data_IF_892601770885
#
_entry.id   IF_892601770885
#
_cell.length_a   1.000
_cell.length_b   1.000
_cell.length_c   1.000
_cell.angle_alpha   90.00
_cell.angle_beta   90.00
_cell.angle_gamma   90.00
#
_symmetry.space_group_name_H-M   'P 1'
#
loop_
_entity.id
_entity.type
_entity.pdbx_description
1 polymer ?
#
# COMPACT_ATOMS: atom_id res chain seq x y z
N UNK A 1 4.14 -9.67 21.98
CA UNK A 1 5.06 -9.90 20.88
C UNK A 1 5.21 -9.56 19.56
N UNK A 2 3.64 -9.32 18.98
CA UNK A 2 3.40 -8.85 17.56
C UNK A 2 3.76 -7.21 17.85
N UNK A 3 3.35 -6.32 18.84
CA UNK A 3 3.83 -4.86 18.87
C UNK A 3 5.38 -4.48 19.08
N UNK A 4 5.98 -5.43 19.58
CA UNK A 4 7.44 -4.97 19.57
C UNK A 4 8.38 -5.77 18.39
N UNK A 5 7.80 -6.67 17.59
CA UNK A 5 7.67 -7.39 15.87
C UNK A 5 8.07 -6.17 15.00
N UNK A 6 6.12 -5.20 15.43
CA UNK A 6 6.28 -4.16 14.45
C UNK A 6 7.14 -3.25 14.79
N UNK A 7 7.07 -2.41 16.06
CA UNK A 7 8.34 -1.70 16.56
C UNK A 7 10.02 -2.10 15.40
N UNK A 8 9.99 -3.06 16.30
CA UNK A 8 11.43 -3.87 15.62
C UNK A 8 11.40 -3.54 14.17
N UNK A 9 10.33 -4.08 13.00
CA UNK A 9 10.00 -4.15 12.36
C UNK A 9 10.57 -2.37 11.35
N UNK A 10 9.47 -1.59 12.29
CA UNK A 10 9.22 -0.67 11.53
C UNK A 10 10.79 0.37 12.00
N UNK A 11 11.57 0.23 13.10
CA UNK A 11 12.91 1.01 13.38
C UNK A 11 13.98 0.52 12.77
N UNK A 12 13.84 -1.15 12.03
CA UNK A 12 14.51 -1.62 10.95
C UNK A 12 14.60 -0.89 9.61
N UNK A 13 13.10 -0.90 9.26
CA UNK A 13 13.31 -0.14 7.79
C UNK A 13 13.14 0.91 7.90
N UNK A 14 13.02 1.90 9.00
CA UNK A 14 12.81 2.78 9.09
C UNK A 14 15.14 3.58 9.34
N UNK A 15 15.36 2.57 10.07
CA UNK A 15 16.83 3.30 9.96
C UNK A 15 18.03 2.27 9.08
N UNK A 16 17.74 1.61 8.82
CA UNK A 16 18.46 0.39 8.68
C UNK A 16 18.27 0.02 6.61
N UNK A 17 17.07 0.25 6.36
CA UNK A 17 16.86 -0.37 4.61
C UNK A 17 16.40 0.70 4.31
N UNK A 18 17.07 1.94 4.14
CA UNK A 18 16.78 3.30 3.59
C UNK A 18 17.61 3.41 2.48
N UNK A 19 18.54 2.52 2.41
CA UNK A 19 19.81 2.53 1.13
C UNK A 19 19.92 0.88 0.62
N UNK A 20 19.27 -0.16 0.97
CA UNK A 20 19.42 -1.81 0.51
C UNK A 20 18.09 -1.85 -0.64
N UNK A 21 18.54 -1.86 -1.85
CA UNK A 21 17.43 -2.15 -2.91
C UNK A 21 18.02 -3.90 -3.38
N UNK A 22 17.39 -5.19 -2.57
CA UNK A 22 17.83 -6.04 -2.80
C UNK A 22 16.49 -7.33 -2.69
N UNK A 23 14.97 -6.93 -1.91
CA UNK A 23 14.43 -8.16 -1.89
C UNK A 23 13.40 -7.94 -3.15
N UNK A 24 14.14 -8.24 -4.32
CA UNK A 24 13.47 -8.78 -5.48
C UNK A 24 12.36 -9.29 -5.95
N UNK A 25 11.18 -8.84 -6.11
CA UNK A 25 10.08 -9.62 -6.04
C UNK A 25 10.33 -10.89 -6.75
N UNK A 26 11.35 -10.85 -8.01
CA UNK A 26 11.48 -11.50 -8.62
C UNK A 26 11.88 -13.17 -8.29
N UNK A 27 12.08 -13.38 -7.46
CA UNK A 27 11.71 -14.95 -6.52
C UNK A 27 10.21 -15.21 -6.85
N UNK A 28 9.12 -14.49 -6.15
CA UNK A 28 7.67 -15.02 -6.44
C UNK A 28 7.06 -14.98 -7.84
N UNK A 29 8.08 -14.00 -8.77
CA UNK A 29 7.47 -14.63 -10.35
C UNK A 29 8.01 -15.53 -11.13
N UNK A 30 9.25 -15.79 -10.67
CA UNK A 30 10.09 -17.13 -10.94
C UNK A 30 9.30 -18.16 -10.61
N UNK A 31 8.70 -18.32 -8.97
CA UNK A 31 7.97 -19.38 -8.50
C UNK A 31 6.41 -19.48 -9.13
N UNK A 32 5.82 -18.20 -9.53
CA UNK A 32 4.69 -18.40 -10.34
C UNK A 32 4.79 -18.70 -11.31
N UNK A 33 5.78 -18.39 -12.44
CA UNK A 33 6.07 -18.87 -13.93
C UNK A 33 6.43 -20.40 -13.82
N UNK A 34 7.00 -21.13 -12.89
CA UNK A 34 7.56 -22.06 -12.94
C UNK A 34 6.07 -23.33 -12.35
N UNK A 35 5.29 -22.67 -11.30
CA UNK A 35 3.78 -23.28 -11.32
C UNK A 35 2.88 -23.08 -12.42
N UNK A 36 2.41 -22.13 -12.73
CA UNK A 36 1.80 -21.97 -13.92
C UNK A 36 2.12 -22.70 -15.64
N UNK A 37 3.84 -22.56 -15.56
CA UNK A 37 3.78 -23.34 -16.45
C UNK A 37 3.86 -25.10 -16.28
N UNK A 38 4.24 -25.59 -14.97
CA UNK A 38 4.53 -27.21 -14.98
C UNK A 38 2.76 -27.34 -14.97
N UNK A 39 1.91 -26.78 -14.55
CA UNK A 39 0.28 -26.40 -14.51
C UNK A 39 -0.47 -26.77 -15.85
N UNK A 40 0.47 -25.79 -16.54
CA UNK A 40 -0.12 -25.64 -18.22
C UNK A 40 0.16 -26.84 -19.01
N UNK A 41 1.43 -27.72 -18.88
CA UNK A 41 1.71 -28.51 -19.41
C UNK A 41 0.82 -30.03 -18.92
N UNK A 42 0.54 -29.46 -17.90
CA UNK A 42 0.03 -31.04 -17.38
C UNK A 42 -2.07 -30.51 -17.38
N UNK A 43 -2.67 -29.53 -17.17
CA UNK A 43 -3.51 -28.85 -17.30
C UNK A 43 -4.63 -29.17 -19.36
N UNK A 44 -3.82 -29.42 -19.81
CA UNK A 44 -4.34 -29.98 -21.72
C UNK A 44 -4.42 -31.14 -21.14
N UNK A 45 -3.49 -32.26 -20.15
CA UNK A 45 -3.75 -33.48 -20.44
C UNK A 45 -4.52 -33.99 -19.34
N UNK A 46 -5.30 -33.21 -18.58
CA UNK A 46 -6.10 -34.38 -17.51
C UNK A 46 -7.16 -33.07 -17.12
N UNK A 47 -7.40 -31.91 -17.67
CA UNK A 47 -8.78 -31.27 -17.73
C UNK A 47 -8.78 -30.45 -15.80
N UNK A 48 -7.51 -30.06 -15.34
CA UNK A 48 -7.60 -29.26 -14.18
C UNK A 48 -8.05 -28.20 -14.44
N UNK A 49 -8.89 -28.14 -13.33
CA UNK A 49 -9.94 -26.59 -13.15
C UNK A 49 -8.95 -25.21 -12.65
N UNK A 50 -9.20 -23.61 -13.84
CA UNK A 50 -8.48 -23.00 -13.41
C UNK A 50 -8.10 -22.41 -12.05
N UNK A 51 -8.82 -22.77 -11.18
CA UNK A 51 -8.58 -23.02 -9.62
C UNK A 51 -7.03 -23.41 -9.14
N UNK A 52 -7.19 -24.52 -9.40
CA UNK A 52 -5.87 -25.69 -8.87
C UNK A 52 -4.68 -24.30 -8.68
N UNK A 53 -4.27 -23.97 -10.07
CA UNK A 53 -2.53 -23.35 -9.89
C UNK A 53 -2.83 -22.24 -8.59
N UNK A 54 -4.33 -21.08 -8.82
CA UNK A 54 -4.59 -20.39 -7.77
C UNK A 54 -4.20 -20.86 -6.10
N UNK A 55 -5.18 -21.93 -6.09
CA UNK A 55 -4.70 -22.65 -4.20
C UNK A 55 -3.76 -23.11 -4.28
N UNK A 56 -2.36 -23.62 -5.22
CA UNK A 56 -1.04 -24.01 -4.82
C UNK A 56 -0.20 -22.72 -4.69
N UNK A 57 -0.52 -21.58 -5.68
CA UNK A 57 -0.01 -20.27 -5.55
C UNK A 57 -0.34 -19.60 -3.88
N UNK A 58 -1.20 -19.46 -3.52
CA UNK A 58 -1.92 -19.11 -2.22
C UNK A 58 -1.24 -20.21 -0.87
N UNK A 59 -1.62 -21.63 -1.05
CA UNK A 59 -0.98 -22.76 -0.18
C UNK A 59 0.75 -22.81 0.03
N UNK A 60 0.87 -22.58 -0.91
CA UNK A 60 2.47 -23.06 -0.71
C UNK A 60 3.30 -22.06 0.14
N UNK A 61 3.46 -20.83 0.41
CA UNK A 61 4.00 -19.91 0.77
C UNK A 61 3.34 -19.89 2.26
N UNK A 62 1.83 -20.21 2.79
CA UNK A 62 1.59 -20.16 3.79
C UNK A 62 1.69 -21.64 4.30
N UNK A 63 1.56 -22.67 3.84
CA UNK A 63 2.00 -23.77 4.30
C UNK A 63 3.13 -23.82 4.85
N UNK A 64 5.02 -23.01 4.19
CA UNK A 64 5.86 -23.55 4.52
C UNK A 64 5.96 -22.45 5.29
N UNK A 65 5.28 -21.19 5.66
CA UNK A 65 5.67 -20.37 6.84
C UNK A 65 5.05 -20.73 8.44
N UNK A 66 3.73 -22.30 7.55
CA UNK A 66 3.13 -22.44 9.14
C UNK A 66 4.06 -23.80 9.30
N UNK A 67 4.70 -24.41 8.82
CA UNK A 67 5.85 -25.68 8.86
C UNK A 67 6.41 -24.99 9.81
N UNK A 68 7.66 -23.76 9.37
CA UNK A 68 8.49 -22.93 9.94
C UNK A 68 7.80 -22.15 11.42
N UNK A 69 6.73 -21.94 11.75
CA UNK A 69 6.32 -21.25 12.26
C UNK A 69 6.56 -22.62 14.04
N UNK A 70 5.59 -23.49 13.09
CA UNK A 70 5.11 -24.77 13.99
C UNK A 70 6.46 -25.35 14.33
N UNK A 71 7.89 -25.82 13.55
CA UNK A 71 8.78 -26.18 14.36
C UNK A 71 9.59 -25.49 14.81
N UNK A 72 9.76 -23.70 15.00
CA UNK A 72 10.12 -22.69 16.14
C UNK A 72 9.47 -22.74 17.23
N UNK A 73 8.32 -23.20 17.01
CA UNK A 73 7.58 -22.72 18.28
C UNK A 73 7.88 -23.89 19.64
N UNK A 74 7.96 -22.81 20.53
CA UNK A 74 8.53 -23.18 21.92
C UNK A 74 10.01 -23.55 22.49
N UNK A 75 10.84 -23.00 21.03
CA UNK A 75 12.17 -22.93 21.54
C UNK A 75 12.82 -21.23 21.96
N UNK A 76 13.40 -21.27 22.69
CA UNK A 76 14.26 -20.44 22.92
C UNK A 76 13.20 -19.28 23.57
N UNK A 77 12.21 -19.51 24.41
CA UNK A 77 11.48 -18.65 24.94
C UNK A 77 10.02 -18.06 24.07
N UNK A 78 10.38 -18.37 23.09
CA UNK A 78 9.42 -17.72 21.87
C UNK A 78 10.21 -16.61 20.94
N UNK A 79 11.43 -16.30 21.38
CA UNK A 79 12.37 -14.89 20.54
C UNK A 79 12.54 -15.86 19.25
N UNK A 80 12.89 -17.24 18.99
CA UNK A 80 13.22 -17.18 17.79
C UNK A 80 11.66 -17.35 16.80
N UNK A 81 10.41 -17.37 17.32
CA UNK A 81 9.23 -16.95 16.56
C UNK A 81 9.12 -15.92 16.30
N UNK A 82 9.61 -14.33 16.86
CA UNK A 82 9.16 -13.47 17.15
C UNK A 82 10.51 -12.86 15.81
N UNK A 83 11.55 -13.56 15.82
CA UNK A 83 12.64 -13.41 14.51
C UNK A 83 12.10 -13.78 13.10
N UNK A 84 11.19 -15.03 13.46
CA UNK A 84 10.76 -15.24 11.70
C UNK A 84 9.32 -14.15 11.33
N UNK A 85 8.87 -14.03 12.46
CA UNK A 85 7.62 -12.86 12.37
C UNK A 85 8.18 -11.58 11.64
N UNK A 86 9.36 -10.85 12.46
CA UNK A 86 10.13 -9.90 11.94
C UNK A 86 10.66 -10.19 10.55
N UNK A 87 10.95 -11.17 10.12
CA UNK A 87 11.76 -11.59 8.61
C UNK A 87 10.79 -11.82 7.85
N UNK A 88 9.25 -12.21 8.20
CA UNK A 88 8.23 -12.50 7.18
C UNK A 88 7.68 -10.47 7.16
N UNK A 89 7.62 -9.77 7.70
CA UNK A 89 6.78 -8.57 7.94
C UNK A 89 8.37 -7.37 7.10
N UNK A 90 9.76 -7.80 7.63
CA UNK A 90 11.23 -7.02 6.47
C UNK A 90 10.89 -7.61 4.66
N UNK A 91 10.10 -9.02 4.87
CA UNK A 91 9.76 -8.72 3.20
C UNK A 91 8.63 -8.40 2.83
N UNK A 92 7.43 -8.50 3.56
CA UNK A 92 6.64 -7.59 3.27
C UNK A 92 6.11 -6.33 3.30
N UNK A 93 6.69 -5.65 4.02
CA UNK A 93 7.61 -4.00 4.04
C UNK A 93 8.96 -3.97 3.09
N UNK A 94 8.34 -4.46 1.60
CA UNK A 94 8.83 -3.94 0.46
C UNK A 94 9.13 -2.82 0.46
N UNK A 95 9.97 -1.98 -0.47
CA UNK A 95 10.58 -0.87 0.02
C UNK A 95 9.96 0.41 -0.24
N UNK A 96 9.29 0.80 -0.01
CA UNK A 96 7.98 1.79 -0.38
C UNK A 96 8.18 3.00 0.73
N UNK A 97 9.16 3.29 0.62
CA UNK A 97 8.77 4.49 1.97
C UNK A 97 7.91 5.97 1.09
N UNK A 98 6.58 6.13 1.44
CA UNK A 98 5.89 7.06 0.54
C UNK A 98 6.41 8.40 0.79
N UNK A 99 7.37 9.02 1.94
CA UNK A 99 7.69 9.78 2.21
C UNK A 99 8.79 10.06 0.91
N UNK A 100 9.71 9.29 1.12
CA UNK A 100 11.00 9.02 -0.36
C UNK A 100 10.24 9.37 -1.71
N UNK A 101 9.61 8.46 -2.13
CA UNK A 101 8.31 8.41 -3.55
C UNK A 101 8.07 10.20 -3.59
N UNK A 102 7.49 10.55 -2.36
CA UNK A 102 6.81 11.80 -2.72
C UNK A 102 8.01 12.68 -2.73
N UNK A 103 9.02 12.98 -2.03
CA UNK A 103 10.30 14.01 -2.35
C UNK A 103 10.44 13.87 -3.29
N UNK A 104 11.33 12.75 -3.85
CA UNK A 104 12.04 12.66 -5.14
C UNK A 104 10.97 12.75 -6.83
N UNK A 105 10.03 12.53 -6.27
CA UNK A 105 9.10 13.34 -7.30
C UNK A 105 8.72 14.90 -7.20
N UNK A 106 8.74 15.04 -5.93
CA UNK A 106 8.67 16.10 -5.59
C UNK A 106 10.22 17.51 -5.74
N UNK A 107 11.31 16.69 -5.91
CA UNK A 107 12.15 17.36 -6.73
C UNK A 107 12.17 17.48 -8.20
N UNK A 108 11.77 16.14 -9.26
CA UNK A 108 11.81 16.53 -10.32
C UNK A 108 10.58 17.75 -10.71
N UNK A 109 9.22 17.93 -10.20
CA UNK A 109 8.05 18.20 -10.09
C UNK A 109 8.71 19.97 -10.05
N UNK A 110 9.24 20.29 -8.86
CA UNK A 110 9.63 21.59 -9.00
C UNK A 110 10.65 22.11 -9.73
N UNK A 111 11.39 21.35 -10.70
CA UNK A 111 12.32 21.03 -11.60
C UNK A 111 11.35 21.48 -13.30
N UNK A 112 9.93 21.05 -13.09
CA UNK A 112 9.39 21.09 -14.33
C UNK A 112 10.11 20.32 -15.32
N UNK A 113 10.55 18.75 -14.69
CA UNK A 113 11.13 18.18 -15.30
C UNK A 113 9.81 16.80 -15.64
N UNK A 114 8.66 16.73 -16.41
CA UNK A 114 7.71 16.28 -16.70
C UNK A 114 8.13 14.47 -17.12
N UNK A 115 8.92 14.30 -18.04
CA UNK A 115 9.32 13.06 -18.64
C UNK A 115 10.33 12.73 -17.56
N UNK A 116 11.43 13.31 -16.91
CA UNK A 116 11.83 12.54 -15.39
C UNK A 116 10.83 12.07 -14.13
N UNK A 117 9.67 12.92 -14.58
CA UNK A 117 8.39 12.39 -13.31
C UNK A 117 7.57 11.35 -13.87
N UNK A 118 8.15 11.60 -15.36
CA UNK A 118 6.85 10.06 -16.07
C UNK A 118 7.72 8.38 -15.60
N UNK A 119 9.40 9.02 -16.16
CA UNK A 119 10.40 7.92 -16.04
C UNK A 119 10.21 7.28 -14.47
N UNK A 120 10.44 8.16 -13.30
CA UNK A 120 10.47 7.68 -11.88
C UNK A 120 8.82 7.05 -11.96
N UNK A 121 8.01 7.39 -11.97
CA UNK A 121 6.52 6.36 -11.82
C UNK A 121 6.62 5.15 -12.36
N UNK A 122 6.90 5.13 -13.37
CA UNK A 122 7.16 3.86 -14.25
C UNK A 122 8.18 3.07 -13.70
N UNK A 123 9.39 3.47 -13.20
CA UNK A 123 10.58 2.61 -12.43
C UNK A 123 10.34 2.32 -11.05
N UNK A 124 9.77 3.29 -10.15
CA UNK A 124 8.33 2.87 -9.30
C UNK A 124 7.24 1.92 -9.54
N UNK A 125 6.84 1.54 -10.76
CA UNK A 125 5.69 0.36 -10.88
C UNK A 125 4.37 1.37 -10.35
N UNK A 126 4.07 2.44 -10.15
CA UNK A 126 3.18 3.66 -10.48
C UNK A 126 2.30 3.73 -11.71
N UNK A 127 3.03 3.75 -12.93
CA UNK A 127 2.31 4.06 -13.80
C UNK A 127 2.98 2.59 -15.09
N UNK A 128 2.00 2.58 -15.85
CA UNK A 128 2.26 1.22 -16.53
C UNK A 128 2.73 2.11 -17.75
N UNK A 129 3.26 1.23 -19.01
CA UNK A 129 4.50 2.15 -20.03
C UNK A 129 3.01 2.29 -21.15
N UNK A 130 1.42 1.98 -20.97
CA UNK A 130 0.60 2.52 -21.72
C UNK A 130 -0.42 3.72 -21.07
N UNK A 131 0.25 4.29 -20.03
CA UNK A 131 -0.60 5.12 -19.50
C UNK A 131 -0.67 6.41 -20.23
N UNK A 132 -0.99 6.99 -20.99
CA UNK A 132 -1.50 8.30 -21.75
C UNK A 132 -1.97 9.38 -20.62
N UNK A 133 -0.39 10.11 -20.28
CA UNK A 133 -0.87 11.26 -19.36
C UNK A 133 -0.19 12.61 -19.92
N UNK A 134 -1.27 13.29 -20.20
CA UNK A 134 -0.89 14.58 -21.58
C UNK A 134 -0.99 15.84 -21.01
N UNK A 135 -1.22 15.95 -19.49
CA UNK A 135 -1.50 17.27 -19.02
C UNK A 135 -0.27 16.91 -18.06
N UNK A 136 0.56 17.96 -17.19
CA UNK A 136 0.97 18.04 -16.02
C UNK A 136 -0.35 17.91 -15.02
N UNK A 137 -1.41 18.21 -14.76
CA UNK A 137 -2.29 18.35 -13.54
C UNK A 137 -3.02 16.76 -13.46
N UNK A 138 -2.65 15.86 -14.77
CA UNK A 138 -3.12 14.58 -14.91
C UNK A 138 -1.90 13.75 -14.06
N UNK A 139 -0.83 14.14 -14.31
CA UNK A 139 0.49 13.34 -13.90
C UNK A 139 0.54 13.57 -12.24
N UNK A 140 0.32 14.50 -11.86
CA UNK A 140 0.55 14.93 -10.14
C UNK A 140 -1.00 14.39 -9.57
N UNK A 141 -2.67 14.15 -10.28
CA UNK A 141 -3.69 13.76 -10.13
C UNK A 141 -3.15 12.41 -10.03
N UNK A 142 -2.75 12.02 -11.27
CA UNK A 142 -2.29 9.89 -10.85
C UNK A 142 -1.24 10.02 -9.70
N UNK A 143 0.12 10.65 -9.44
CA UNK A 143 0.67 10.43 -8.78
C UNK A 143 -0.12 10.43 -6.99
N UNK A 144 -0.58 11.66 -7.14
CA UNK A 144 -1.72 11.62 -5.94
C UNK A 144 -1.90 10.61 -5.38
N UNK A 145 -3.08 10.09 -6.46
CA UNK A 145 -3.69 9.04 -6.23
C UNK A 145 -3.13 7.49 -6.00
N UNK A 146 -1.80 7.39 -6.74
CA UNK A 146 -1.16 6.11 -6.18
C UNK A 146 -0.83 6.23 -5.22
N UNK A 147 0.01 7.73 -5.00
CA UNK A 147 0.66 7.89 -3.38
C UNK A 147 0.08 7.11 -2.04
N UNK A 148 -1.00 7.42 -2.45
CA UNK A 148 -2.20 7.32 -1.37
C UNK A 148 -2.61 5.95 -1.18
N UNK A 149 -2.69 5.37 -2.52
CA UNK A 149 -2.97 3.64 -2.43
C UNK A 149 -2.11 2.91 -2.38
N UNK A 150 -0.42 3.63 -2.67
CA UNK A 150 0.57 2.98 -2.37
C UNK A 150 0.85 2.33 -0.75
N UNK A 151 0.77 4.04 -0.06
CA UNK A 151 0.92 4.15 1.55
C UNK A 151 -0.24 3.21 1.80
N UNK A 152 -1.62 3.03 1.46
CA UNK A 152 -2.86 2.11 2.32
C UNK A 152 -2.05 1.01 2.08
N UNK A 153 -1.68 -0.02 0.74
CA UNK A 153 -1.32 -1.10 0.43
C UNK A 153 -0.23 -1.41 1.75
N UNK A 154 0.47 -0.64 1.37
CA UNK A 154 2.07 -1.46 2.03
C UNK A 154 2.40 -1.20 3.42
N UNK A 155 1.48 -0.37 4.15
CA UNK A 155 1.60 0.45 5.61
C UNK A 155 0.25 -0.47 6.34
N UNK A 156 -0.82 0.38 5.65
CA UNK A 156 -2.20 -0.05 6.63
C UNK A 156 -2.92 -1.67 6.82
N UNK A 157 -3.04 -1.61 5.29
CA UNK A 157 -3.01 -3.17 4.90
C UNK A 157 -2.55 -4.18 6.00
N UNK A 158 -0.75 -4.21 5.99
CA UNK A 158 0.01 -4.84 6.42
C UNK A 158 -0.11 -4.65 7.94
N UNK A 159 -0.77 -3.45 8.25
CA UNK A 159 -0.81 -3.55 10.10
C UNK A 159 -1.80 -4.05 10.07
N UNK A 160 -3.00 -3.96 9.34
CA UNK A 160 -4.56 -4.60 10.11
C UNK A 160 -4.14 -6.00 9.87
N UNK A 161 -4.27 -6.67 8.94
CA UNK A 161 -3.97 -7.69 8.72
C UNK A 161 -2.63 -8.67 9.25
N UNK A 162 -1.55 -8.32 10.04
CA UNK A 162 -0.76 -8.40 10.72
C UNK A 162 -1.22 -8.43 12.59
N UNK A 163 -1.98 -7.76 12.64
CA UNK A 163 -2.94 -7.25 14.49
C UNK A 163 -4.08 -8.66 14.12
N UNK A 164 -4.90 -8.90 13.12
CA UNK A 164 -6.15 -9.49 12.84
C UNK A 164 -5.23 -11.31 13.07
N UNK A 165 -4.70 -11.57 11.93
CA UNK A 165 -4.05 -12.79 11.76
C UNK A 165 -2.94 -12.92 11.71
N UNK A 166 -1.63 -11.73 11.91
CA UNK A 166 -0.66 -12.15 12.62
C UNK A 166 0.40 -12.56 10.94
N UNK A 167 1.56 -12.82 11.21
CA UNK A 167 2.62 -13.13 10.10
C UNK A 167 1.92 -13.95 8.68
N UNK A 168 0.54 -15.18 9.15
CA UNK A 168 0.20 -15.73 8.06
C UNK A 168 -0.69 -14.58 7.39
N UNK A 169 -1.54 -13.82 7.83
CA UNK A 169 -2.61 -12.61 7.08
C UNK A 169 -1.85 -11.88 6.07
N UNK A 170 -0.52 -11.42 6.75
CA UNK A 170 0.67 -10.37 6.12
C UNK A 170 0.99 -11.06 4.84
N UNK A 171 1.34 -12.41 5.14
CA UNK A 171 1.41 -13.11 3.79
C UNK A 171 0.84 -13.61 3.01
N UNK A 172 -0.40 -13.80 3.43
CA UNK A 172 -1.76 -14.21 2.26
C UNK A 172 -1.89 -12.67 1.64
N UNK A 173 -1.90 -11.58 2.25
CA UNK A 173 -2.30 -10.38 1.55
C UNK A 173 -1.01 -9.59 0.59
N UNK A 174 0.14 -9.93 0.85
CA UNK A 174 1.06 -9.94 0.18
C UNK A 174 1.19 -10.61 -0.64
N UNK A 175 0.82 -12.14 -1.12
CA UNK A 175 0.37 -12.66 -2.32
C UNK A 175 -0.72 -12.68 -3.36
N UNK A 176 -2.13 -11.66 -2.33
CA UNK A 176 -3.06 -11.11 -3.12
C UNK A 176 -2.44 -10.11 -4.10
N UNK A 177 -1.74 -9.10 -3.82
CA UNK A 177 -1.07 -8.10 -4.13
C UNK A 177 -0.11 -8.42 -5.12
N UNK A 178 0.53 -9.64 -5.03
CA UNK A 178 1.66 -9.97 -5.88
C UNK A 178 0.78 -10.43 -7.23
N UNK A 179 -0.16 -11.32 -6.88
CA UNK A 179 -0.80 -12.12 -7.95
C UNK A 179 -2.06 -10.94 -8.59
N UNK A 180 -1.84 -9.97 -8.09
CA UNK A 180 -2.56 -8.57 -8.90
C UNK A 180 -1.99 -8.32 -9.67
N UNK A 181 -0.57 -7.55 -9.22
CA UNK A 181 0.89 -6.63 -9.88
C UNK A 181 1.30 -7.38 -11.07
N UNK A 182 1.10 -9.13 -10.92
CA UNK A 182 1.92 -10.00 -11.88
C UNK A 182 0.84 -10.39 -13.19
N UNK A 183 -0.26 -9.20 -13.85
CA UNK A 183 -1.01 -9.91 -14.76
C UNK A 183 -0.10 -9.90 -15.96
N UNK A 184 0.09 -11.08 -16.35
CA UNK A 184 0.83 -11.01 -17.84
C UNK A 184 -0.97 -11.04 -18.91
N UNK A 185 -0.40 -10.45 -19.91
CA UNK A 185 -1.49 -10.86 -21.17
C UNK A 185 -1.48 -12.03 -21.59
N UNK A 186 -2.53 -12.76 -21.60
CA UNK A 186 -3.01 -14.46 -21.63
C UNK A 186 -3.34 -14.96 -20.46
N UNK A 187 -3.87 -14.56 -19.25
CA UNK A 187 -4.13 -15.04 -18.11
C UNK A 187 -5.86 -15.26 -18.03
N UNK A 188 -6.43 -16.68 -17.61
CA UNK A 188 -8.19 -16.54 -18.10
C UNK A 188 -8.55 -15.56 -17.00
N UNK A 189 -9.57 -14.76 -18.00
CA UNK A 189 -10.27 -13.52 -17.16
C UNK A 189 -10.75 -13.67 -15.74
N UNK A 190 -11.24 -15.28 -15.91
CA UNK A 190 -11.97 -16.04 -14.54
C UNK A 190 -10.72 -15.58 -13.50
N UNK A 191 -9.46 -16.18 -13.75
CA UNK A 191 -8.53 -16.03 -12.75
C UNK A 191 -8.61 -14.43 -12.08
N UNK A 192 -8.19 -13.40 -12.64
CA UNK A 192 -7.95 -12.15 -12.82
C UNK A 192 -9.31 -11.65 -11.89
N UNK A 193 -10.60 -12.36 -11.88
CA UNK A 193 -11.74 -11.43 -11.58
C UNK A 193 -11.60 -11.86 -9.97
N UNK A 194 -11.33 -13.15 -10.07
CA UNK A 194 -11.12 -13.91 -8.49
C UNK A 194 -10.24 -13.31 -7.50
N UNK A 195 -8.83 -12.89 -7.94
CA UNK A 195 -7.47 -12.47 -7.61
C UNK A 195 -8.29 -10.79 -6.97
N UNK A 196 -8.92 -9.87 -8.13
CA UNK A 196 -9.60 -8.67 -8.01
C UNK A 196 -10.58 -8.69 -6.78
N UNK A 197 -10.98 -9.64 -6.71
CA UNK A 197 -12.53 -9.89 -5.88
C UNK A 197 -11.69 -9.87 -4.39
N UNK A 198 -10.36 -11.31 -4.18
CA UNK A 198 -9.90 -10.84 -3.25
C UNK A 198 -9.27 -10.11 -2.41
N UNK A 199 -8.47 -9.45 -3.57
CA UNK A 199 -8.03 -8.24 -2.64
C UNK A 199 -9.11 -7.51 -2.45
N UNK A 200 -10.01 -6.74 -3.18
CA UNK A 200 -10.83 -6.01 -2.66
C UNK A 200 -11.82 -6.41 -1.47
N UNK A 201 -11.71 -7.40 -0.68
CA UNK A 201 -12.46 -7.69 0.25
C UNK A 201 -11.06 -7.55 1.32
N UNK A 202 -9.78 -7.67 1.10
CA UNK A 202 -8.75 -7.30 1.81
C UNK A 202 -8.58 -5.83 2.01
N UNK A 203 -9.01 -4.90 1.36
CA UNK A 203 -8.95 -3.95 1.29
C UNK A 203 -9.92 -2.87 2.15
N UNK A 204 -11.22 -3.80 1.54
CA UNK A 204 -12.86 -3.40 2.05
C UNK A 204 -12.48 -3.06 3.54
N UNK A 205 -11.68 -3.48 4.56
CA UNK A 205 -11.77 -3.29 6.00
C UNK A 205 -10.79 -2.19 6.12
N UNK A 206 -9.79 -2.47 5.93
CA UNK A 206 -8.44 -1.64 6.16
C UNK A 206 -8.56 -0.16 5.70
N UNK A 207 -9.66 -0.15 4.29
CA UNK A 207 -10.13 1.63 3.09
C UNK A 207 -10.83 2.36 4.31
N UNK A 208 -11.71 1.64 5.18
CA UNK A 208 -12.85 2.40 5.75
C UNK A 208 -12.27 2.95 7.23
N UNK A 209 -11.30 1.93 7.70
CA UNK A 209 -10.21 2.50 9.31
C UNK A 209 -9.57 3.88 8.57
N UNK A 210 -9.03 3.48 7.22
CA UNK A 210 -7.82 4.59 6.95
C UNK A 210 -9.18 5.69 6.97
N UNK A 211 -10.22 5.91 6.20
CA UNK A 211 -10.82 6.58 5.88
C UNK A 211 -11.59 7.66 7.16
N UNK A 212 -11.96 6.55 7.75
CA UNK A 212 -12.25 6.93 9.23
C UNK A 212 -10.83 7.93 10.26
N UNK A 213 -9.74 7.01 9.72
CA UNK A 213 -8.52 8.21 10.71
C UNK A 213 -7.99 9.20 9.92
N UNK A 214 -8.23 9.16 8.46
CA UNK A 214 -8.03 10.54 7.78
C UNK A 214 -9.60 11.93 8.25
N UNK A 215 -10.26 11.31 8.67
CA UNK A 215 -11.73 11.99 9.10
C UNK A 215 -10.89 12.76 10.59
N UNK A 216 -10.44 11.17 11.69
CA UNK A 216 -9.92 11.87 12.78
C UNK A 216 -9.09 13.01 12.28
N UNK A 217 -7.88 12.70 11.47
CA UNK A 217 -6.39 13.45 11.49
C UNK A 217 -6.34 14.98 10.42
N UNK A 218 -7.52 15.09 9.90
CA UNK A 218 -7.94 16.18 9.40
C UNK A 218 -9.87 16.91 9.34
N UNK A 219 -10.16 17.22 8.60
CA UNK A 219 -11.43 17.85 8.95
C UNK A 219 -12.19 17.08 9.10
N UNK A 220 -12.63 16.33 10.21
CA UNK A 220 -13.85 15.78 10.48
C UNK A 220 -15.24 15.31 9.94
N UNK A 221 -15.50 16.78 10.13
CA UNK A 221 -17.06 17.06 9.73
C UNK A 221 -17.07 16.77 8.23
N UNK A 222 -16.36 17.10 7.52
CA UNK A 222 -16.67 17.18 5.83
C UNK A 222 -16.44 15.75 5.46
N UNK A 223 -15.17 15.19 6.17
CA UNK A 223 -14.66 13.84 6.29
C UNK A 223 -15.77 12.80 6.37
N UNK A 224 -16.49 13.10 7.34
CA UNK A 224 -16.91 11.95 8.21
C UNK A 224 -18.30 11.96 7.28
N UNK A 225 -19.61 12.56 6.64
CA UNK A 225 -20.02 12.86 6.66
C UNK A 225 -20.43 11.74 5.25
N UNK A 226 -19.24 11.95 4.21
CA UNK A 226 -18.79 11.23 2.80
C UNK A 226 -18.43 9.72 3.53
N UNK A 227 -17.96 9.60 4.15
CA UNK A 227 -17.56 8.03 4.75
C UNK A 227 -18.82 7.25 5.23
N UNK A 228 -19.40 7.96 6.03
CA UNK A 228 -20.48 7.23 6.81
C UNK A 228 -21.68 6.97 5.44
N UNK A 229 -22.19 7.96 4.30
CA UNK A 229 -22.55 7.60 2.91
C UNK A 229 -21.95 6.23 2.80
N UNK A 230 -21.16 6.30 2.02
CA UNK A 230 -20.55 4.96 1.74
C UNK A 230 -19.94 3.51 2.23
N UNK A 231 -20.06 4.00 3.46
CA UNK A 231 -19.74 2.91 4.72
C UNK A 231 -20.39 1.41 4.38
N UNK A 232 -21.27 1.31 3.78
CA UNK A 232 -22.33 0.52 3.92
C UNK A 232 -22.16 -0.19 2.32
N UNK A 233 -21.68 0.33 1.38
CA UNK A 233 -21.74 0.32 -0.17
C UNK A 233 -20.53 -0.95 -0.51
N UNK A 234 -21.10 -1.90 -0.91
CA UNK A 234 -20.20 -3.06 -1.16
C UNK A 234 -19.76 -3.24 -2.87
N UNK A 235 -19.39 -2.21 -3.57
CA UNK A 235 -19.29 -2.06 -5.04
C UNK A 235 -17.94 -2.66 -5.51
N UNK A 236 -17.66 -3.89 -6.29
CA UNK A 236 -16.44 -4.57 -6.76
C UNK A 236 -15.63 -3.49 -7.56
N UNK A 237 -16.75 -2.67 -7.70
CA UNK A 237 -16.05 -2.07 -9.35
C UNK A 237 -15.46 -0.04 -9.35
N UNK A 238 -15.07 -0.05 -7.74
CA UNK A 238 -14.43 1.13 -7.46
C UNK A 238 -13.20 0.97 -7.45
N UNK A 239 -12.10 1.73 -7.86
CA UNK A 239 -10.82 2.01 -7.87
C UNK A 239 -10.78 2.63 -6.30
N UNK A 240 -10.10 1.43 -6.17
CA UNK A 240 -9.81 1.66 -4.27
C UNK A 240 -9.13 2.96 -4.47
N UNK A 241 -8.50 3.28 -5.06
CA UNK A 241 -7.43 4.09 -5.03
C UNK A 241 -7.89 5.77 -5.41
N UNK A 242 -8.69 5.93 -6.35
CA UNK A 242 -9.61 6.70 -6.77
C UNK A 242 -10.98 7.13 -5.12
N UNK A 243 -11.17 6.43 -4.74
CA UNK A 243 -12.16 6.35 -3.43
C UNK A 243 -11.05 7.25 -2.15
N UNK A 244 -9.99 6.46 -1.93
CA UNK A 244 -8.98 7.06 -1.39
C UNK A 244 -8.49 8.73 -1.51
N UNK A 245 -8.49 8.87 -2.65
CA UNK A 245 -8.19 10.62 -2.95
C UNK A 245 -9.46 11.05 -2.75
N UNK A 246 -10.50 10.76 -3.06
CA UNK A 246 -11.52 11.53 -2.50
C UNK A 246 -11.54 11.91 -0.81
N UNK A 247 -11.03 10.82 -0.55
CA UNK A 247 -11.30 10.95 0.92
C UNK A 247 -10.33 11.71 1.44
N UNK A 248 -8.68 11.86 1.09
CA UNK A 248 -8.26 12.69 1.33
C UNK A 248 -7.68 14.00 1.37
N UNK A 249 -8.78 14.72 -0.42
CA UNK A 249 -9.12 15.63 -0.34
C UNK A 249 -10.12 16.10 0.15
N UNK A 250 -11.03 15.93 0.49
CA UNK A 250 -11.85 15.98 1.60
C UNK A 250 -12.15 16.22 3.24
N UNK A 251 -10.68 15.57 3.72
CA UNK A 251 -10.28 15.87 5.06
C UNK A 251 -8.63 16.91 4.53
N UNK A 252 -8.50 17.40 3.45
CA UNK A 252 -6.87 18.10 3.26
C UNK A 252 -8.10 19.62 2.90
N UNK A 253 -9.44 19.32 2.54
CA UNK A 253 -10.25 21.22 2.09
C UNK A 253 -10.54 21.87 3.09
N UNK A 254 -9.89 21.87 4.15
CA UNK A 254 -10.06 22.68 5.87
C UNK A 254 -8.01 23.02 5.97
N UNK A 255 -7.54 22.57 5.50
CA UNK A 255 -6.44 22.29 6.09
C UNK A 255 -5.53 23.10 4.82
N UNK A 256 -5.93 23.54 3.48
CA UNK A 256 -4.91 23.60 2.73
C UNK A 256 -5.34 25.42 2.32
N UNK A 257 -6.40 25.71 3.10
CA UNK A 257 -6.84 27.14 2.88
C UNK A 257 -6.22 27.41 3.47
N UNK A 258 -5.84 27.31 5.11
CA UNK A 258 -4.83 27.79 5.89
C UNK A 258 -3.31 27.79 6.03
N UNK A 259 -2.85 27.30 5.10
CA UNK A 259 -1.17 26.95 4.69
C UNK A 259 -1.16 27.90 3.85
N UNK A 260 -2.43 27.76 2.17
CA UNK A 260 -1.98 28.79 1.37
C UNK A 260 -2.39 30.47 1.53
N UNK A 261 -3.20 30.87 2.47
CA UNK A 261 -3.28 32.18 2.85
C UNK A 261 -1.78 32.61 3.69
N UNK A 262 -1.20 31.94 5.08
CA UNK A 262 -0.20 32.84 5.49
C UNK A 262 1.57 32.86 4.97
N UNK A 263 2.02 32.24 3.88
CA UNK A 263 3.03 31.97 3.74
C UNK A 263 3.50 32.15 2.10
N UNK A 264 2.73 32.14 1.22
CA UNK A 264 2.39 31.66 -0.28
C UNK A 264 2.33 32.63 -0.98
N UNK A 265 1.44 33.72 -0.34
CA UNK A 265 0.89 35.05 -1.34
C UNK A 265 1.95 36.00 -1.88
N UNK A 266 3.43 35.94 -1.50
CA UNK A 266 4.15 37.06 -1.94
C UNK A 266 5.18 35.96 -2.75
N UNK A 267 5.41 34.96 -2.76
CA UNK A 267 6.51 34.10 -3.91
C UNK A 267 5.59 33.70 -5.09
N UNK A 268 3.97 33.84 -5.46
CA UNK A 268 3.19 33.62 -6.21
C UNK A 268 2.90 34.39 -6.88
N UNK A 269 3.18 35.85 -6.64
CA UNK A 269 3.28 37.16 -7.15
C UNK A 269 4.26 37.55 -8.39
N UNK A 270 5.11 37.41 -8.44
CA UNK A 270 6.42 37.17 -9.59
C UNK A 270 6.10 36.31 -10.38
N UNK A 271 5.63 35.01 -10.17
CA UNK A 271 5.72 33.06 -11.41
C UNK A 271 5.07 33.61 -12.59
N UNK A 272 5.53 32.71 -13.73
CA UNK A 272 4.60 32.44 -14.78
C UNK A 272 3.14 31.68 -14.19
N UNK A 273 2.26 31.11 -14.93
CA UNK A 273 0.87 30.72 -14.63
C UNK A 273 1.00 29.09 -14.05
N UNK A 274 2.37 28.75 -15.04
CA UNK A 274 2.72 27.19 -15.19
C UNK A 274 3.38 26.97 -13.98
N UNK A 275 4.36 27.79 -13.53
CA UNK A 275 5.35 28.35 -12.18
C UNK A 275 4.37 27.60 -10.70
N UNK A 276 3.09 28.70 -10.66
CA UNK A 276 2.05 28.75 -9.83
C UNK A 276 1.44 27.43 -9.17
N UNK A 277 1.06 27.22 -10.90
CA UNK A 277 0.27 25.66 -10.49
C UNK A 277 0.89 24.32 -10.58
N UNK A 278 2.10 24.45 -10.70
CA UNK A 278 3.47 23.43 -10.22
C UNK A 278 3.40 23.64 -8.66
N UNK A 279 3.24 24.80 -8.03
CA UNK A 279 3.69 24.72 -6.47
C UNK A 279 2.52 24.86 -5.69
N UNK A 280 0.68 25.08 -6.28
CA UNK A 280 -0.29 24.40 -5.85
C UNK A 280 -0.04 22.84 -5.90
N UNK A 281 0.35 22.25 -6.87
CA UNK A 281 0.05 20.55 -6.82
C UNK A 281 1.07 20.26 -6.23
N UNK A 282 2.56 20.63 -5.74
CA UNK A 282 3.47 20.13 -4.88
C UNK A 282 3.19 20.53 -3.49
N UNK A 283 2.25 21.48 -2.98
CA UNK A 283 1.92 21.90 -2.24
C UNK A 283 0.46 21.09 -1.41
N UNK A 284 -0.15 20.48 -2.40
CA UNK A 284 -1.03 19.79 -1.90
C UNK A 284 -0.61 17.80 -2.03
N UNK A 285 0.66 17.30 -2.56
CA UNK A 285 1.25 16.25 -2.49
C UNK A 285 1.64 16.26 -1.35
N UNK A 286 2.20 17.07 -0.32
CA UNK A 286 3.02 17.44 0.98
C UNK A 286 1.87 17.47 1.85
N UNK A 287 0.81 18.18 1.50
CA UNK A 287 -0.34 18.26 2.10
C UNK A 287 -0.70 16.50 2.60
N UNK A 288 -1.05 15.81 1.27
CA UNK A 288 -0.93 14.46 1.71
C UNK A 288 -0.24 13.44 2.38
N UNK A 289 1.30 13.91 2.33
CA UNK A 289 2.23 12.84 2.86
C UNK A 289 2.47 13.51 4.19
N UNK A 290 1.90 14.30 4.56
CA UNK A 290 1.76 14.87 6.08
C UNK A 290 0.37 14.47 7.10
N UNK A 291 -1.10 13.99 5.88
CA UNK A 291 -1.41 13.91 6.58
C UNK A 291 -1.73 12.21 6.70
N UNK A 292 -0.95 11.74 5.59
CA UNK A 292 -0.81 9.92 5.64
C UNK A 292 0.45 9.24 7.16
N UNK A 293 0.90 10.80 7.25
CA UNK A 293 2.45 10.38 8.45
C UNK A 293 1.97 10.58 9.54
N UNK A 294 0.87 11.63 9.68
CA UNK A 294 0.14 11.70 10.98
C UNK A 294 -1.13 10.45 11.35
N UNK A 295 -1.76 9.57 10.56
CA UNK A 295 -2.91 8.35 9.90
C UNK A 295 -2.07 7.29 10.65
N UNK A 296 -0.76 7.21 10.10
CA UNK A 296 0.48 5.80 10.72
C UNK A 296 0.84 6.40 12.25
N UNK A 297 0.84 7.55 12.55
CA UNK A 297 1.30 7.86 14.14
C UNK A 297 0.20 7.40 15.05
N UNK A 298 -1.45 7.27 14.41
CA UNK A 298 -2.94 7.41 15.40
C UNK A 298 -2.53 5.79 15.07
N UNK A 299 -2.89 5.31 14.10
CA UNK A 299 -2.23 3.63 14.50
C UNK A 299 -1.36 3.23 14.65
N UNK A 300 -0.11 3.64 15.06
CA UNK A 300 0.73 3.38 15.87
C UNK A 300 0.60 3.05 17.60
N UNK A 301 0.06 4.54 17.52
CA UNK A 301 -0.86 4.62 18.88
C UNK A 301 -1.94 3.55 19.22
N UNK A 302 -2.82 3.50 18.43
CA UNK A 302 -3.94 2.20 18.81
C UNK A 302 -3.02 0.89 18.16
N UNK A 303 -1.97 0.65 17.95
CA UNK A 303 -1.41 -0.51 18.14
C UNK A 303 -0.31 -1.04 19.46
N UNK A 304 -0.07 0.29 20.24
CA UNK A 304 1.30 0.42 21.47
C UNK A 304 -0.70 0.34 22.62
N UNK A 305 -1.63 0.88 22.62
CA UNK A 305 -2.43 1.01 23.55
C UNK A 305 -3.41 -0.51 23.44
N UNK A 306 -3.24 -1.67 22.26
CA UNK A 306 -4.02 -2.69 22.13
C UNK A 306 -3.14 -3.29 22.69
N UNK A 307 -2.01 -2.77 22.42
CA UNK A 307 -1.28 -4.44 23.32
C UNK A 307 -0.62 -3.97 24.84
N UNK A 308 -0.63 -3.15 24.91
CA UNK A 308 -0.93 -2.22 26.61
C UNK A 308 -1.78 -3.14 27.37
N UNK A 309 -2.87 -2.94 27.00
CA UNK A 309 -4.02 -3.66 27.50
C UNK A 309 -4.29 -5.13 27.22
N UNK A 310 -3.76 -6.11 26.62
CA UNK A 310 -3.70 -7.26 26.37
C UNK A 310 -4.70 -7.79 25.52
N UNK A 311 -5.41 -6.88 24.98
CA UNK A 311 -6.25 -7.62 23.98
C UNK A 311 -6.04 -8.40 23.27
N UNK A 312 -4.34 -8.99 23.00
CA UNK A 312 -4.32 -9.73 21.69
C UNK A 312 -3.85 -11.16 22.65
N UNK A 313 -5.42 -11.85 23.34
CA UNK A 313 -5.92 -13.04 23.70
C UNK A 313 -5.65 -14.28 22.77
N UNK A 314 -4.50 -14.87 22.50
CA UNK A 314 -4.10 -15.77 21.86
C UNK A 314 -3.58 -16.22 20.37
#
# INVERSE_FOLDING_TARGET
MKFLVILVCLTVNYLWLKDFDRFDDAWFFRLRRRIESALSERAVDSGISWVVPVIIIYSLPLLVLSIVLFAVNGMAFGLLTMLVHILVLLIVFDRTQPGKLASEFLVRWRKGDVEGCLLYMRQERLASSETALDSQAQIAAFFKRNLIYRCFEKMFVVFFWYLLAGALGVLFSYVSYQMRDSHEDGQDARQVNLICRITYILEWLPLRLLALTFSLAGNFVQCFEKVKLSFWEFQPETDSGAALHSYAGCALSGLTVSVSESEDLQELSGLSAAEQERLIEANEIEAIQALLERSQAVWLAILAVMTIFGLQTI
#
